data_IF_725554367831
#
_entry.id   IF_725554367831
#
_cell.length_a   1.000
_cell.length_b   1.000
_cell.length_c   1.000
_cell.angle_alpha   90.00
_cell.angle_beta   90.00
_cell.angle_gamma   90.00
#
_symmetry.space_group_name_H-M   'P 1'
#
loop_
_entity.id
_entity.type
_entity.pdbx_description
1 polymer ?
#
# COMPACT_ATOMS: atom_id res chain seq x y z
N UNK A 1 4.72 3.77 -4.72
CA UNK A 1 4.68 4.92 -3.38
C UNK A 1 5.80 5.47 -3.37
N UNK A 2 5.73 6.38 -2.25
CA UNK A 2 6.79 7.13 -1.92
C UNK A 2 6.98 7.00 0.03
N UNK A 3 7.95 6.86 0.54
CA UNK A 3 8.05 6.66 2.39
C UNK A 3 8.97 7.66 2.48
N UNK A 4 9.17 8.43 3.47
CA UNK A 4 10.18 9.08 4.09
C UNK A 4 10.10 9.15 5.53
N UNK A 5 10.30 8.36 6.40
CA UNK A 5 10.68 8.44 7.40
C UNK A 5 11.08 9.43 8.30
N UNK A 6 10.70 10.00 9.28
CA UNK A 6 10.70 11.04 10.23
C UNK A 6 9.96 11.37 11.12
N UNK A 7 10.62 11.54 12.67
CA UNK A 7 9.68 12.32 13.31
C UNK A 7 9.00 12.85 13.45
N UNK A 8 7.32 13.22 13.41
CA UNK A 8 6.99 14.47 13.13
C UNK A 8 7.23 16.16 13.65
N UNK A 9 7.74 15.76 14.42
CA UNK A 9 8.18 17.63 14.70
C UNK A 9 9.83 18.06 13.89
N UNK A 10 9.93 16.97 13.10
CA UNK A 10 11.08 17.08 12.29
C UNK A 10 11.00 17.31 10.84
N UNK A 11 9.82 16.48 10.31
CA UNK A 11 9.59 16.13 9.09
C UNK A 11 8.81 17.36 8.59
N UNK A 12 9.27 18.00 7.58
CA UNK A 12 8.87 19.27 6.68
C UNK A 12 7.22 19.04 6.45
N UNK A 13 6.31 20.03 6.35
CA UNK A 13 5.56 19.65 5.63
C UNK A 13 5.11 19.49 4.48
N UNK A 14 6.25 20.14 3.47
CA UNK A 14 6.82 19.40 1.69
C UNK A 14 6.53 18.15 1.86
N UNK A 15 7.08 17.30 2.81
CA UNK A 15 7.79 15.85 2.65
C UNK A 15 6.03 15.11 2.72
N UNK A 16 5.33 15.81 3.53
CA UNK A 16 4.25 15.27 4.03
C UNK A 16 3.36 15.54 2.87
N UNK A 17 3.47 16.91 2.10
CA UNK A 17 2.57 17.03 1.27
C UNK A 17 2.99 16.19 -0.43
N UNK A 18 4.25 15.32 0.00
CA UNK A 18 4.68 14.77 -1.51
C UNK A 18 4.47 13.50 -0.97
N UNK A 19 4.37 12.60 0.33
CA UNK A 19 4.31 11.66 0.26
C UNK A 19 2.40 11.41 0.43
N UNK A 20 1.39 12.12 0.17
CA UNK A 20 0.21 12.33 -0.01
C UNK A 20 -0.12 12.40 -1.22
N UNK A 21 0.51 13.24 -2.27
CA UNK A 21 0.53 13.33 -3.62
C UNK A 21 0.98 12.53 -4.66
N UNK A 22 2.07 11.72 -4.02
CA UNK A 22 2.44 10.36 -4.89
C UNK A 22 1.55 9.20 -4.20
N UNK A 23 1.05 9.00 -3.16
CA UNK A 23 0.75 8.07 -2.41
C UNK A 23 -1.08 7.55 -2.74
N UNK A 24 -1.68 9.16 -2.97
CA UNK A 24 -3.19 9.40 -2.59
C UNK A 24 -3.86 9.85 -4.07
N UNK A 25 -2.93 10.91 -4.69
CA UNK A 25 -3.40 11.92 -5.70
C UNK A 25 -2.97 11.02 -6.80
N UNK A 26 -1.75 10.51 -6.58
CA UNK A 26 -1.23 9.32 -8.10
C UNK A 26 -2.04 8.38 -7.92
N UNK A 27 -2.55 7.78 -7.01
CA UNK A 27 -3.16 6.69 -7.33
C UNK A 27 -4.50 7.32 -7.69
N UNK A 28 -5.48 8.23 -7.58
CA UNK A 28 -6.50 8.54 -7.46
C UNK A 28 -6.55 8.87 -9.56
N UNK A 29 -5.47 10.14 -9.50
CA UNK A 29 -5.42 10.31 -11.09
C UNK A 29 -4.98 9.16 -11.88
N UNK A 30 -4.29 7.62 -12.02
CA UNK A 30 -4.64 6.68 -12.63
C UNK A 30 -6.11 5.43 -12.60
N UNK A 31 -6.24 5.50 -11.66
CA UNK A 31 -7.83 5.27 -11.47
C UNK A 31 -8.59 6.21 -12.17
N UNK A 32 -8.83 7.34 -12.34
CA UNK A 32 -9.59 8.32 -13.05
C UNK A 32 -9.75 7.98 -14.88
N UNK A 33 -8.53 7.85 -15.23
CA UNK A 33 -8.48 6.69 -16.41
C UNK A 33 -8.64 5.79 -16.77
N UNK A 34 -8.98 4.78 -15.96
CA UNK A 34 -9.21 3.53 -16.24
C UNK A 34 -10.22 3.00 -15.78
N UNK A 35 -10.89 3.57 -14.91
CA UNK A 35 -11.72 3.14 -13.90
C UNK A 35 -13.31 3.15 -14.92
N UNK A 36 -13.33 4.53 -15.11
CA UNK A 36 -14.82 5.24 -16.68
C UNK A 36 -14.80 3.69 -17.51
N UNK A 37 -13.73 3.42 -17.69
CA UNK A 37 -13.94 2.53 -19.09
C UNK A 37 -14.22 1.17 -18.52
N UNK A 38 -13.71 0.71 -17.73
CA UNK A 38 -14.01 -0.81 -16.53
C UNK A 38 -15.61 -0.99 -16.39
N UNK A 39 -16.13 0.57 -16.06
CA UNK A 39 -17.64 0.47 -16.05
C UNK A 39 -18.18 0.72 -16.72
N UNK A 40 -18.15 1.02 -18.04
CA UNK A 40 -18.50 0.86 -19.33
C UNK A 40 -18.37 -0.59 -20.16
N UNK A 41 -17.26 -1.32 -19.89
CA UNK A 41 -16.96 -2.81 -20.76
C UNK A 41 -17.68 -4.04 -19.40
N UNK A 42 -18.13 -3.43 -18.06
CA UNK A 42 -18.88 -4.39 -17.12
C UNK A 42 -17.29 -5.59 -16.73
N UNK A 43 -16.31 -4.84 -16.68
CA UNK A 43 -15.18 -5.72 -16.05
C UNK A 43 -13.89 -5.12 -16.34
N UNK A 44 -13.17 -5.55 -15.34
CA UNK A 44 -11.85 -4.82 -14.87
C UNK A 44 -11.66 -5.51 -13.72
N UNK A 45 -10.05 -4.94 -13.27
CA UNK A 45 -9.41 -5.31 -11.58
C UNK A 45 -8.52 -3.82 -11.80
N UNK A 46 -9.09 -3.89 -10.34
CA UNK A 46 -7.16 -3.06 -9.96
C UNK A 46 -7.09 -3.58 -8.93
N UNK A 47 -5.71 -3.74 -8.21
CA UNK A 47 -4.72 -4.15 -7.62
C UNK A 47 -4.37 -2.77 -6.87
N UNK A 48 -4.23 -2.04 -5.59
CA UNK A 48 -3.73 -1.04 -5.05
C UNK A 48 -2.93 -1.62 -3.91
N UNK A 49 -1.89 -1.26 -3.82
CA UNK A 49 -0.55 -1.51 -3.22
C UNK A 49 -0.87 -0.65 -1.87
N UNK A 50 -1.35 -0.85 -0.88
CA UNK A 50 -1.82 -0.59 0.34
C UNK A 50 -0.53 -0.92 1.38
N UNK A 51 -0.41 -1.16 2.32
CA UNK A 51 0.56 -1.48 3.60
C UNK A 51 -0.23 -1.87 4.71
N UNK A 52 0.06 -2.46 5.34
CA UNK A 52 0.26 -3.21 7.09
C UNK A 52 0.09 -1.66 7.66
N UNK A 53 0.75 -0.69 7.16
CA UNK A 53 0.66 0.86 7.79
C UNK A 53 -0.85 1.15 7.45
N UNK A 54 -1.44 0.86 6.53
CA UNK A 54 -3.25 1.34 6.34
C UNK A 54 -4.01 0.17 7.43
N UNK A 55 -3.67 0.00 8.28
CA UNK A 55 -4.03 -0.51 9.53
C UNK A 55 -3.54 -0.28 10.37
N UNK A 56 -2.46 -0.40 10.60
CA UNK A 56 -1.47 -0.70 11.83
C UNK A 56 -0.77 1.24 11.79
N UNK A 57 -0.87 1.41 12.97
CA UNK A 57 0.43 2.51 13.59
C UNK A 57 1.47 2.67 13.42
N UNK A 58 2.57 2.86 13.00
CA UNK A 58 4.06 2.95 13.20
C UNK A 58 4.99 4.21 13.49
N UNK A 59 5.71 4.48 14.58
CA UNK A 59 6.22 5.27 14.90
C UNK A 59 7.64 6.20 13.76
N UNK A 60 7.73 6.93 13.93
CA UNK A 60 8.26 7.96 12.90
C UNK A 60 7.81 7.83 11.64
N UNK A 61 6.42 7.41 11.06
CA UNK A 61 5.76 6.96 9.86
C UNK A 61 4.48 8.20 9.50
N UNK A 62 4.03 8.70 10.88
CA UNK A 62 3.12 9.76 10.41
C UNK A 62 2.11 10.05 9.11
N UNK A 63 3.10 11.01 8.43
CA UNK A 63 2.42 10.89 7.23
C UNK A 63 2.07 9.80 6.42
N UNK A 64 2.90 8.50 6.26
CA UNK A 64 2.91 7.04 5.36
C UNK A 64 1.92 6.55 5.89
N UNK A 65 1.40 6.20 7.20
CA UNK A 65 0.24 5.71 7.07
C UNK A 65 -0.96 6.42 7.16
N UNK A 66 -0.94 7.92 7.64
CA UNK A 66 -2.01 7.97 6.78
C UNK A 66 -2.63 8.46 5.50
N UNK A 67 -0.98 8.13 4.50
CA UNK A 67 -1.63 8.29 2.70
C UNK A 67 -1.78 6.26 2.80
N UNK A 68 -1.43 5.17 3.64
CA UNK A 68 -1.51 4.16 3.38
C UNK A 68 -3.32 4.12 3.63
N UNK A 69 -3.58 4.23 5.09
CA UNK A 69 -5.23 4.57 5.31
C UNK A 69 -5.61 5.35 4.37
N UNK A 70 -5.25 6.48 3.60
CA UNK A 70 -6.56 6.93 2.80
C UNK A 70 -6.64 5.94 1.46
N UNK A 71 -5.43 4.98 1.20
CA UNK A 71 -5.61 4.52 0.06
C UNK A 71 -6.50 3.14 0.59
N UNK A 72 -6.05 2.68 1.49
CA UNK A 72 -7.30 1.41 2.02
C UNK A 72 -9.14 2.07 2.21
N UNK A 73 -9.03 3.25 2.64
CA UNK A 73 -10.66 4.11 2.44
C UNK A 73 -10.75 3.89 0.81
N UNK A 74 -10.12 4.59 0.07
CA UNK A 74 -10.15 5.03 -1.24
C UNK A 74 -10.30 3.53 -2.05
N UNK A 75 -9.98 2.87 -1.80
CA UNK A 75 -9.89 1.53 -2.39
C UNK A 75 -11.09 0.54 -2.23
N UNK A 76 -11.29 0.60 -1.13
CA UNK A 76 -13.09 0.34 -0.30
C UNK A 76 -14.10 1.07 -0.92
N UNK A 77 -13.90 2.89 -1.11
CA UNK A 77 -14.72 3.56 -2.21
C UNK A 77 -14.56 3.12 -3.91
N UNK A 78 -13.84 2.75 -4.09
CA UNK A 78 -13.65 2.33 -5.46
C UNK A 78 -14.40 0.61 -5.80
N UNK A 79 -14.38 -0.08 -5.22
CA UNK A 79 -14.73 -1.71 -4.95
C UNK A 79 -15.97 -1.18 -4.79
N UNK A 80 -16.53 -0.89 -3.76
CA UNK A 80 -18.01 -0.14 -3.63
C UNK A 80 -18.87 0.12 -5.20
N UNK A 81 -18.55 1.48 -5.41
CA UNK A 81 -18.63 2.01 -6.90
C UNK A 81 -18.56 0.92 -7.98
N UNK A 82 -17.15 0.38 -8.14
CA UNK A 82 -17.28 -0.64 -9.39
C UNK A 82 -18.33 -1.98 -8.97
N UNK A 83 -18.52 -2.40 -7.85
CA UNK A 83 -19.38 -4.14 -7.32
C UNK A 83 -20.55 -4.35 -8.94
N UNK A 84 -21.39 -2.99 -8.51
CA UNK A 84 -22.45 -2.69 -9.78
C UNK A 84 -22.48 -3.28 -11.23
N UNK A 85 -20.95 -2.97 -11.24
CA UNK A 85 -20.45 -2.88 -12.68
C UNK A 85 -19.43 -4.12 -13.20
N UNK A 86 -19.47 -5.35 -12.16
CA UNK A 86 -18.69 -6.28 -11.69
C UNK A 86 -16.82 -5.90 -12.29
N UNK A 87 -16.72 -4.89 -11.50
CA UNK A 87 -15.33 -4.35 -11.65
C UNK A 87 -14.64 -4.60 -10.07
N UNK A 88 -13.37 -5.42 -10.18
CA UNK A 88 -12.85 -5.82 -8.96
C UNK A 88 -12.33 -4.80 -7.94
N UNK A 89 -11.90 -4.30 -7.37
CA UNK A 89 -10.87 -3.45 -6.66
C UNK A 89 -10.39 -4.07 -5.48
N UNK A 90 -9.16 -4.37 -5.14
CA UNK A 90 -8.44 -5.54 -4.60
C UNK A 90 -7.21 -4.37 -3.79
N UNK A 91 -7.06 -4.88 -2.41
CA UNK A 91 -5.65 -4.17 -1.84
C UNK A 91 -5.17 -5.21 -1.52
N UNK A 92 -3.61 -5.08 -2.00
CA UNK A 92 -2.71 -5.54 -0.92
C UNK A 92 -1.85 -5.00 -0.24
N UNK A 93 -1.87 -5.58 0.87
CA UNK A 93 -1.19 -5.04 1.80
C UNK A 93 -0.03 -5.32 2.50
N UNK A 94 0.99 -5.26 1.97
CA UNK A 94 2.30 -6.23 2.36
C UNK A 94 2.56 -5.09 4.05
N UNK A 95 3.40 -5.98 4.71
CA UNK A 95 4.29 -5.43 6.12
C UNK A 95 5.85 -5.35 5.25
N UNK A 96 6.78 -5.39 5.94
CA UNK A 96 8.37 -5.68 5.58
C UNK A 96 8.39 -6.22 4.52
N UNK A 97 8.72 -5.79 3.66
CA UNK A 97 9.42 -6.09 2.09
C UNK A 97 10.81 -5.64 1.88
N UNK A 98 11.48 -6.25 1.12
CA UNK A 98 13.07 -5.79 0.86
C UNK A 98 12.55 -5.19 -0.85
N UNK A 99 13.00 -3.98 -0.35
CA UNK A 99 12.59 -2.84 -1.65
C UNK A 99 13.65 -1.58 -1.80
N UNK A 100 13.59 -0.76 -2.71
CA UNK A 100 14.43 1.23 -2.39
C UNK A 100 13.33 1.53 -1.97
N UNK A 101 11.98 1.44 -1.22
CA UNK A 101 10.44 2.52 -0.85
C UNK A 101 11.35 3.26 0.15
N UNK A 102 12.38 2.82 0.94
CA UNK A 102 12.92 4.00 1.61
C UNK A 102 14.31 4.56 1.74
N UNK A 103 14.26 4.27 0.28
CA UNK A 103 15.67 5.45 -0.27
C UNK A 103 15.58 6.62 0.24
N UNK A 104 14.24 8.11 -0.04
CA UNK A 104 14.34 8.88 0.90
C UNK A 104 14.50 9.53 2.02
N UNK A 105 14.24 8.13 2.72
CA UNK A 105 14.69 8.91 4.56
C UNK A 105 16.14 8.68 4.69
N UNK A 106 16.25 10.12 4.86
CA UNK A 106 17.80 10.64 5.42
C UNK A 106 18.22 10.00 7.07
N UNK A 107 17.11 9.70 8.16
CA UNK A 107 17.23 9.65 9.37
C UNK A 107 17.98 8.75 9.10
N UNK A 108 19.49 8.41 9.89
CA UNK A 108 20.67 7.14 9.65
C UNK A 108 20.01 6.11 11.49
N UNK A 109 19.14 7.18 12.51
CA UNK A 109 18.87 6.69 13.58
C UNK A 109 17.49 5.13 13.14
N UNK A 110 16.53 5.93 12.70
CA UNK A 110 15.41 5.18 11.90
C UNK A 110 15.83 4.31 10.70
N UNK A 111 16.87 4.70 9.98
CA UNK A 111 17.26 3.43 8.73
C UNK A 111 17.80 1.83 10.16
N UNK A 112 18.93 2.58 11.00
CA UNK A 112 19.25 1.65 11.91
C UNK A 112 17.93 0.83 12.29
N UNK A 113 17.04 1.61 13.43
CA UNK A 113 16.26 0.81 13.98
C UNK A 113 15.42 -0.52 13.40
N UNK A 114 14.93 0.34 12.01
CA UNK A 114 14.15 -0.29 10.83
C UNK A 114 14.97 -1.76 10.93
N UNK A 115 16.42 -1.47 10.59
CA UNK A 115 17.23 -3.38 10.07
C UNK A 115 17.48 -3.57 11.44
N UNK A 116 17.39 -3.52 12.91
CA UNK A 116 17.82 -3.96 13.78
C UNK A 116 16.22 -4.54 13.96
N UNK A 117 15.04 -4.04 13.55
CA UNK A 117 13.99 -5.10 13.28
C UNK A 117 13.58 -5.59 12.33
N UNK A 118 13.85 -5.63 11.11
CA UNK A 118 13.93 -6.58 10.21
C UNK A 118 14.66 -7.83 10.66
N UNK A 119 15.99 -7.63 11.38
CA UNK A 119 16.88 -8.77 11.70
C UNK A 119 15.94 -9.79 12.54
N UNK A 120 15.35 -8.89 13.53
CA UNK A 120 14.39 -9.80 14.97
C UNK A 120 13.51 -10.71 14.26
N UNK A 121 12.60 -10.20 12.86
CA UNK A 121 11.55 -11.13 12.30
C UNK A 121 12.31 -11.84 11.54
N UNK A 122 13.36 -12.37 11.42
CA UNK A 122 14.04 -12.93 10.82
C UNK A 122 14.10 -12.61 8.91
N UNK A 123 13.99 -11.64 8.54
CA UNK A 123 14.23 -10.70 7.13
C UNK A 123 12.92 -10.41 6.87
N UNK A 124 12.71 -9.74 6.00
CA UNK A 124 11.52 -9.26 4.81
C UNK A 124 10.89 -9.84 3.59
N UNK A 125 9.95 -10.05 3.63
CA UNK A 125 9.70 -10.44 1.92
C UNK A 125 10.25 -10.01 1.01
N UNK A 126 9.81 -10.79 0.13
CA UNK A 126 10.91 -10.32 -1.00
C UNK A 126 9.58 -9.53 -2.38
N UNK A 127 10.06 -8.73 -3.13
CA UNK A 127 8.88 -8.25 -3.63
C UNK A 127 8.87 -9.23 -4.94
N UNK A 128 9.16 -10.82 -5.11
CA UNK A 128 8.36 -11.50 -5.84
C UNK A 128 7.29 -12.24 -4.59
N UNK A 129 7.17 -12.35 -3.61
CA UNK A 129 6.37 -12.51 -2.67
C UNK A 129 4.74 -11.97 -2.75
N UNK A 130 5.15 -10.82 -2.39
CA UNK A 130 3.89 -9.58 -3.36
C UNK A 130 3.63 -10.06 -4.85
N UNK A 131 4.08 -9.90 -5.70
CA UNK A 131 3.80 -10.18 -6.90
C UNK A 131 3.38 -11.62 -7.01
N UNK A 132 3.82 -12.49 -6.33
CA UNK A 132 2.81 -14.18 -6.44
C UNK A 132 1.44 -14.03 -5.39
N UNK A 133 1.36 -13.10 -4.72
CA UNK A 133 0.09 -12.60 -3.63
C UNK A 133 -0.96 -11.83 -4.79
N UNK A 134 -0.11 -11.00 -5.64
CA UNK A 134 -1.19 -10.29 -6.43
C UNK A 134 -1.69 -11.37 -7.92
N UNK A 135 -0.98 -11.62 -8.53
CA UNK A 135 -1.13 -12.73 -9.58
C UNK A 135 -2.02 -13.74 -8.85
N UNK A 136 -1.63 -14.38 -7.76
CA UNK A 136 -2.83 -15.43 -7.74
C UNK A 136 -4.52 -14.72 -6.69
N UNK A 137 -4.71 -13.41 -5.91
CA UNK A 137 -5.83 -12.72 -6.41
C UNK A 137 -6.47 -12.40 -7.86
N UNK A 138 -5.29 -12.04 -8.25
CA UNK A 138 -5.88 -11.15 -9.93
C UNK A 138 -6.48 -12.89 -11.13
N UNK A 139 -6.09 -14.04 -10.54
CA UNK A 139 -6.41 -14.94 -11.76
C UNK A 139 -7.96 -15.80 -11.01
N UNK A 140 -8.49 -15.23 -9.92
CA UNK A 140 -9.47 -15.60 -9.28
C UNK A 140 -10.82 -14.80 -10.35
N UNK A 141 -11.36 -16.05 -10.21
CA UNK A 141 -12.90 -15.91 -11.76
C UNK A 141 -13.31 -14.31 -11.16
N UNK A 142 -14.28 -13.83 -12.20
CA UNK A 142 -14.41 -12.55 -11.83
C UNK A 142 -15.42 -12.17 -10.66
N UNK A 143 -16.32 -13.48 -10.72
CA UNK A 143 -17.17 -13.05 -9.64
C UNK A 143 -16.95 -13.12 -8.49
N UNK A 144 -15.75 -13.43 -7.85
CA UNK A 144 -14.75 -13.31 -6.69
C UNK A 144 -14.17 -12.13 -6.62
N UNK A 145 -14.45 -10.98 -5.84
CA UNK A 145 -13.81 -10.74 -5.30
C UNK A 145 -13.02 -10.33 -4.04
N UNK A 146 -11.53 -10.82 -3.90
CA UNK A 146 -10.70 -10.65 -2.87
C UNK A 146 -10.60 -9.03 -2.09
N UNK A 147 -11.12 -8.80 -1.14
CA UNK A 147 -10.90 -6.88 -0.82
C UNK A 147 -9.65 -6.64 -0.22
N UNK A 148 -9.02 -7.42 0.53
CA UNK A 148 -7.67 -7.33 0.71
C UNK A 148 -6.62 -8.90 0.50
N UNK A 149 -5.61 -8.65 0.75
CA UNK A 149 -4.49 -9.53 1.04
C UNK A 149 -3.23 -8.96 1.69
N UNK A 150 -3.79 -9.09 3.49
CA UNK A 150 -2.15 -8.57 4.20
C UNK A 150 -1.07 -9.74 3.96
N UNK A 151 -0.03 -9.34 4.02
CA UNK A 151 1.29 -10.12 3.62
C UNK A 151 2.39 -9.73 4.71
N UNK A 152 3.14 -10.52 5.78
CA UNK A 152 3.92 -10.25 6.65
C UNK A 152 5.10 -10.70 6.83
N UNK A 153 6.12 -11.12 7.18
CA UNK A 153 7.15 -12.07 7.16
C UNK A 153 6.22 -12.75 8.92
N UNK A 154 6.59 -13.73 9.04
CA UNK A 154 5.58 -14.53 10.28
C UNK A 154 5.94 -14.31 11.51
N UNK A 155 7.23 -13.86 11.93
CA UNK A 155 8.12 -13.04 13.56
C UNK A 155 7.13 -11.43 13.40
N UNK A 156 6.44 -11.25 12.27
CA UNK A 156 6.21 -9.49 11.92
C UNK A 156 4.55 -9.52 12.65
N UNK A 157 4.53 -9.07 14.26
CA UNK A 157 3.53 -8.67 14.99
C UNK A 157 2.28 -8.15 14.63
N UNK A 158 3.10 -6.71 13.96
CA UNK A 158 2.23 -5.81 13.64
C UNK A 158 2.56 -5.01 12.18
#
# INVERSE_FOLDING_TARGET
>A
GYMNLEHSAQQSPDEWKKQFEINCVGLLNCTSVIFPEMIKRKTGTIINVGSTAGRNIYDNHTAYNGTKHAVHAMSEGLRREGSPHNVRVIVVAPGMVDSELTSGTSNQQILADRESYRQSIDGALSSDDIARAMLFAYQQPQNLCIWELALSPTKQIT
#
